data_IF_455974686061
#
_entry.id   IF_455974686061
#
_cell.length_a   1.000
_cell.length_b   1.000
_cell.length_c   1.000
_cell.angle_alpha   90.00
_cell.angle_beta   90.00
_cell.angle_gamma   90.00
#
_symmetry.space_group_name_H-M   'P 1'
#
loop_
_entity.id
_entity.type
_entity.pdbx_description
1 polymer ?
#
# COMPACT_ATOMS: atom_id res chain seq x y z
N UNK A 1 14.32 19.21 7.96
CA UNK A 1 14.72 19.58 6.52
C UNK A 1 15.17 18.57 6.05
N UNK A 2 14.61 17.50 5.07
CA UNK A 2 15.05 16.75 4.56
C UNK A 2 16.34 17.04 3.11
N UNK A 3 17.42 17.11 2.84
CA UNK A 3 18.22 17.51 2.22
C UNK A 3 17.64 17.44 1.13
N UNK A 4 17.30 18.32 -0.31
CA UNK A 4 17.43 17.30 -1.19
C UNK A 4 18.52 17.03 -2.22
N UNK A 5 18.46 15.95 -2.50
CA UNK A 5 19.57 15.04 -3.23
C UNK A 5 19.76 15.18 -4.46
N UNK A 6 20.84 16.22 -4.68
CA UNK A 6 20.74 16.27 -6.24
C UNK A 6 20.98 14.73 -6.83
N UNK A 7 20.71 14.44 -7.45
CA UNK A 7 21.02 13.19 -8.19
C UNK A 7 20.17 12.30 -8.27
N UNK A 8 18.90 12.62 -7.89
CA UNK A 8 17.83 11.54 -7.31
C UNK A 8 17.63 10.86 -8.63
N UNK A 9 17.73 9.06 -8.72
CA UNK A 9 17.71 8.61 -9.93
C UNK A 9 16.08 7.98 -10.16
N UNK A 10 15.25 8.33 -11.08
CA UNK A 10 14.00 8.49 -10.96
C UNK A 10 13.63 7.29 -11.72
N UNK A 11 14.09 5.77 -11.73
CA UNK A 11 13.67 5.08 -12.79
C UNK A 11 12.79 4.38 -11.56
N UNK A 12 11.69 3.98 -12.67
CA UNK A 12 10.47 3.28 -12.20
C UNK A 12 10.50 2.55 -11.06
N UNK A 13 11.45 1.68 -11.45
CA UNK A 13 12.01 0.24 -10.70
C UNK A 13 12.20 0.66 -9.40
N UNK A 14 13.27 1.79 -9.34
CA UNK A 14 13.57 2.06 -8.34
C UNK A 14 12.79 2.82 -7.18
N UNK A 15 12.08 3.37 -7.57
CA UNK A 15 11.18 3.93 -6.66
C UNK A 15 9.76 2.75 -6.45
N UNK A 16 9.80 1.77 -7.18
CA UNK A 16 9.01 0.81 -6.68
C UNK A 16 9.36 0.06 -5.42
N UNK A 17 11.24 -0.37 -5.50
CA UNK A 17 12.09 -0.86 -4.70
C UNK A 17 11.76 0.07 -3.18
N UNK A 18 12.04 1.24 -3.25
CA UNK A 18 11.80 2.15 -2.13
C UNK A 18 10.89 2.06 -1.95
N UNK A 19 9.22 2.02 -2.45
CA UNK A 19 8.14 1.70 -2.21
C UNK A 19 7.95 0.32 -0.90
N UNK A 20 7.87 -0.38 -1.88
CA UNK A 20 8.22 -1.56 -1.14
C UNK A 20 9.04 -1.99 0.26
N UNK A 21 10.27 -1.49 0.40
CA UNK A 21 10.99 -0.66 1.30
C UNK A 21 10.59 -0.32 2.48
N UNK A 22 9.86 0.92 2.06
CA UNK A 22 8.90 1.83 3.05
C UNK A 22 7.79 1.04 3.94
N UNK A 23 7.24 0.12 2.91
CA UNK A 23 5.98 -0.66 3.71
C UNK A 23 6.52 -1.41 4.25
N UNK A 24 7.73 -2.37 3.88
CA UNK A 24 8.03 -3.00 4.91
C UNK A 24 8.68 -2.58 6.56
N UNK A 25 9.59 -1.70 6.11
CA UNK A 25 10.04 -1.21 7.53
C UNK A 25 8.55 -0.51 8.76
N UNK A 26 7.24 0.11 7.56
CA UNK A 26 6.00 0.40 8.43
C UNK A 26 5.92 -0.67 9.27
N UNK A 27 5.14 -2.23 8.34
CA UNK A 27 4.85 -3.37 8.87
C UNK A 27 5.81 -3.89 9.93
N UNK A 28 7.15 -3.32 9.89
CA UNK A 28 8.34 -3.91 11.38
C UNK A 28 7.95 -3.05 12.54
N UNK A 29 8.27 -1.85 11.96
CA UNK A 29 7.71 -1.08 13.05
C UNK A 29 6.13 -1.20 13.68
N UNK A 30 5.18 -1.95 13.46
CA UNK A 30 4.05 -2.34 13.94
C UNK A 30 3.84 -3.40 14.45
N UNK A 31 4.82 -4.14 14.31
CA UNK A 31 5.10 -5.77 15.40
C UNK A 31 4.30 -7.00 14.05
N UNK A 32 4.58 -6.56 13.12
CA UNK A 32 4.45 -7.82 12.08
C UNK A 32 5.77 -8.55 11.35
N UNK A 33 5.86 -9.77 11.45
CA UNK A 33 6.41 -10.24 10.83
C UNK A 33 5.86 -10.11 9.09
N UNK A 34 7.12 -10.55 8.46
CA UNK A 34 7.52 -10.02 7.03
C UNK A 34 8.15 -11.38 5.75
N UNK A 35 7.78 -11.71 5.53
CA UNK A 35 8.52 -12.65 4.34
C UNK A 35 8.58 -12.16 2.96
N UNK A 36 9.79 -12.72 2.64
CA UNK A 36 10.14 -12.05 1.17
C UNK A 36 9.56 -13.20 0.03
N UNK A 37 9.19 -12.86 -1.04
CA UNK A 37 9.50 -13.93 -1.69
C UNK A 37 10.07 -14.27 -2.67
N UNK A 38 10.95 -15.24 -2.95
CA UNK A 38 12.35 -15.55 -4.12
C UNK A 38 11.34 -15.22 -5.47
N UNK A 39 10.52 -15.44 -5.91
CA UNK A 39 9.82 -15.62 -6.80
C UNK A 39 8.90 -14.54 -7.23
N UNK A 40 9.68 -13.71 -8.34
CA UNK A 40 9.23 -12.39 -8.52
C UNK A 40 7.79 -12.49 -9.56
N UNK A 41 7.58 -13.69 -10.61
CA UNK A 41 6.67 -14.01 -11.09
C UNK A 41 5.16 -14.42 -10.92
N UNK A 42 4.84 -14.03 -9.29
CA UNK A 42 3.48 -13.88 -9.32
C UNK A 42 2.86 -12.86 -8.74
N UNK A 43 3.27 -11.45 -8.41
CA UNK A 43 2.49 -10.23 -8.41
C UNK A 43 2.41 -10.23 -6.71
N UNK A 44 3.12 -10.96 -5.69
CA UNK A 44 3.43 -10.91 -4.76
C UNK A 44 4.47 -9.86 -4.35
N UNK A 45 4.69 -9.00 -3.39
CA UNK A 45 5.75 -8.30 -3.06
C UNK A 45 6.60 -9.02 -1.76
N UNK A 46 5.44 -9.34 -0.80
CA UNK A 46 6.19 -9.61 0.46
C UNK A 46 4.44 -10.23 0.97
N UNK A 47 4.66 -11.03 2.22
CA UNK A 47 3.78 -11.82 2.91
C UNK A 47 3.67 -11.58 4.43
N UNK A 48 2.67 -11.14 5.46
CA UNK A 48 2.82 -10.58 6.47
C UNK A 48 1.98 -11.53 7.19
N UNK A 49 2.49 -12.16 8.28
CA UNK A 49 2.22 -12.84 9.20
C UNK A 49 1.28 -12.33 10.27
N UNK A 50 0.02 -12.68 10.64
CA UNK A 50 -0.94 -12.05 11.32
C UNK A 50 -1.87 -13.08 12.20
N UNK A 51 -2.61 -12.42 13.35
CA UNK A 51 -3.19 -13.43 13.92
C UNK A 51 -4.44 -14.29 13.20
N UNK A 52 -4.94 -13.61 12.18
CA UNK A 52 -5.10 -14.45 11.00
C UNK A 52 -4.62 -15.16 10.32
N UNK A 53 -3.18 -15.72 10.18
CA UNK A 53 -2.44 -16.35 9.07
C UNK A 53 -1.73 -15.34 8.15
N UNK A 54 -1.44 -15.84 7.18
CA UNK A 54 -0.54 -15.12 6.36
C UNK A 54 -1.38 -14.69 5.00
N UNK A 55 -0.77 -13.40 4.65
CA UNK A 55 -1.58 -12.26 4.24
C UNK A 55 -0.51 -11.52 2.35
N UNK A 56 -1.01 -12.29 1.13
CA UNK A 56 0.09 -11.52 0.35
C UNK A 56 -0.18 -10.28 -0.01
N UNK A 57 0.68 -9.74 0.15
CA UNK A 57 0.50 -7.88 -0.35
C UNK A 57 1.40 -8.16 -1.11
N UNK A 58 0.69 -6.77 -2.36
CA UNK A 58 1.39 -6.22 -3.64
C UNK A 58 1.90 -4.80 -2.94
N UNK A 59 2.47 -4.01 -3.10
CA UNK A 59 2.76 -2.74 -2.77
C UNK A 59 2.87 -1.84 -4.50
N UNK A 60 2.30 -1.04 -4.14
CA UNK A 60 2.01 0.38 -5.43
C UNK A 60 2.59 1.91 -4.84
N UNK A 61 3.79 2.48 -5.31
CA UNK A 61 4.01 3.08 -5.26
C UNK A 61 2.99 4.39 -5.78
N UNK A 62 2.78 5.48 -5.27
CA UNK A 62 1.98 6.60 -6.00
C UNK A 62 3.07 7.70 -6.00
N UNK A 63 3.20 8.22 -7.07
CA UNK A 63 4.04 9.63 -6.91
C UNK A 63 3.29 10.88 -7.24
N UNK A 64 2.34 10.63 -7.38
CA UNK A 64 1.29 11.89 -7.80
C UNK A 64 -0.24 11.77 -7.69
N UNK A 65 -1.41 12.41 -7.51
CA UNK A 65 -2.52 12.73 -7.20
C UNK A 65 -3.22 12.64 -8.87
N UNK A 66 -4.35 11.88 -8.72
CA UNK A 66 -4.83 11.51 -10.17
C UNK A 66 -5.81 12.93 -9.95
N UNK A 67 -6.38 13.38 -9.17
CA UNK A 67 -6.98 14.59 -9.21
C UNK A 67 -6.14 15.59 -8.24
N UNK A 68 -7.16 16.94 -8.21
CA UNK A 68 -6.55 17.88 -7.25
C UNK A 68 -6.70 17.34 -5.70
N UNK A 69 -7.55 15.93 -5.20
CA UNK A 69 -7.40 15.49 -4.23
C UNK A 69 -7.77 14.39 -4.13
N UNK A 70 -7.61 12.97 -5.27
CA UNK A 70 -7.86 11.55 -4.74
C UNK A 70 -6.59 11.46 -5.57
N UNK A 71 -6.11 9.74 -5.39
CA UNK A 71 -5.34 8.88 -6.09
C UNK A 71 -6.27 8.16 -7.11
N UNK A 72 -5.93 7.58 -7.79
CA UNK A 72 -6.38 6.22 -7.95
C UNK A 72 -6.02 5.14 -8.74
N UNK A 73 -5.87 3.77 -7.82
CA UNK A 73 -4.94 2.81 -7.84
C UNK A 73 -5.84 1.88 -8.82
N UNK A 74 -4.88 1.35 -9.76
CA UNK A 74 -5.38 0.68 -10.96
C UNK A 74 -5.24 -0.59 -10.37
N UNK A 75 -5.82 -1.80 -10.09
CA UNK A 75 -5.97 -2.93 -9.83
C UNK A 75 -6.32 -3.98 -11.04
N UNK A 76 -6.49 -3.69 -11.95
CA UNK A 76 -6.63 -4.02 -13.50
C UNK A 76 -6.35 -5.76 -13.84
N UNK A 77 -5.11 -5.10 -13.21
CA UNK A 77 -4.20 -7.08 -13.79
C UNK A 77 -4.21 -7.83 -12.41
N UNK A 78 -4.74 -7.62 -11.71
CA UNK A 78 -4.99 -8.81 -10.59
C UNK A 78 -6.03 -9.24 -10.63
N UNK A 79 -7.28 -8.75 -11.57
CA UNK A 79 -9.33 -9.38 -11.81
C UNK A 79 -8.75 -9.99 -13.01
N UNK A 80 -8.00 -11.49 -13.29
CA UNK A 80 -7.92 -12.25 -14.08
C UNK A 80 -9.15 -13.02 -14.14
N UNK A 81 -10.15 -12.82 -15.07
CA UNK A 81 -11.56 -13.74 -15.55
C UNK A 81 -11.16 -15.48 -15.29
N UNK A 82 -11.70 -15.87 -13.51
CA UNK A 82 -11.79 -17.16 -13.68
C UNK A 82 -10.04 -18.03 -12.98
N UNK A 83 -9.19 -16.64 -11.78
CA UNK A 83 -8.55 -17.40 -11.25
C UNK A 83 -8.83 -16.56 -9.79
N UNK A 84 -8.97 -17.25 -9.10
CA UNK A 84 -8.38 -17.37 -7.36
C UNK A 84 -7.15 -15.76 -7.38
N UNK A 85 -8.20 -14.97 -6.52
CA UNK A 85 -7.16 -13.52 -6.38
C UNK A 85 -6.16 -14.04 -5.65
N UNK A 86 -5.09 -13.53 -6.31
CA UNK A 86 -3.14 -14.21 -5.61
C UNK A 86 -3.17 -13.14 -4.56
N UNK A 87 -3.76 -12.17 -4.84
CA UNK A 87 -3.36 -11.14 -3.44
C UNK A 87 -4.14 -10.83 -2.72
N UNK A 88 -3.84 -10.62 -0.97
CA UNK A 88 -5.44 -10.58 -0.02
C UNK A 88 -5.18 -9.04 -0.04
N UNK A 89 -4.12 -8.04 0.18
CA UNK A 89 -3.78 -6.43 0.25
C UNK A 89 -3.07 -6.34 -0.33
N UNK A 90 -3.81 -4.86 -1.22
CA UNK A 90 -2.99 -3.81 -1.55
C UNK A 90 -1.92 -2.82 -0.38
N UNK A 91 -0.45 -2.95 -0.50
CA UNK A 91 0.29 -1.80 0.38
C UNK A 91 0.21 -0.73 -0.90
N UNK A 92 0.19 0.38 -0.50
CA UNK A 92 -0.22 1.79 -0.80
C UNK A 92 1.07 2.81 -0.42
N UNK A 93 2.53 2.95 -0.90
CA UNK A 93 3.52 4.21 -0.24
C UNK A 93 3.08 5.38 -1.37
N UNK A 94 2.50 6.33 -0.52
CA UNK A 94 2.42 8.06 -1.16
C UNK A 94 3.51 8.66 -0.95
N UNK A 95 4.83 8.54 -2.19
CA UNK A 95 5.73 9.33 -1.67
C UNK A 95 5.70 10.98 -1.60
N UNK A 96 4.95 11.36 -2.18
CA UNK A 96 4.92 12.80 -2.05
C UNK A 96 4.78 13.50 -0.17
N UNK A 97 3.88 12.77 0.12
CA UNK A 97 3.50 13.03 1.67
C UNK A 97 4.37 11.93 2.71
N UNK A 98 5.17 10.75 2.20
CA UNK A 98 5.77 9.69 2.77
C UNK A 98 4.67 9.18 4.02
N UNK A 99 3.36 8.60 3.05
CA UNK A 99 2.60 7.92 4.19
C UNK A 99 2.17 7.12 3.52
N UNK A 100 1.80 5.58 4.27
CA UNK A 100 1.43 4.60 4.02
C UNK A 100 0.12 4.17 4.30
N UNK A 101 -0.76 3.21 3.27
CA UNK A 101 -2.22 2.94 3.32
C UNK A 101 -2.16 1.10 2.93
N UNK A 102 -3.19 0.16 3.59
CA UNK A 102 -3.35 -0.69 3.41
C UNK A 102 -4.82 -1.15 3.16
N UNK A 103 -5.14 -1.46 1.90
CA UNK A 103 -6.26 -1.71 1.54
C UNK A 103 -6.32 -3.52 1.31
N UNK A 104 -7.60 -4.12 2.01
CA UNK A 104 -7.94 -5.36 1.81
C UNK A 104 -8.70 -5.64 0.39
N UNK A 105 -8.53 -6.16 -0.47
CA UNK A 105 -8.28 -6.61 -2.22
C UNK A 105 -9.77 -7.79 -1.67
N UNK A 106 -10.58 -7.28 -2.44
CA UNK A 106 -11.99 -7.45 -2.57
C UNK A 106 -12.28 -7.82 -4.45
N UNK A 107 -11.03 -7.95 -4.86
CA UNK A 107 -11.26 -8.43 -6.44
C UNK A 107 -11.91 -6.72 -6.90
N UNK A 108 -11.34 -5.47 -6.38
CA UNK A 108 -11.94 -4.23 -7.48
C UNK A 108 -11.08 -4.33 -8.73
N UNK A 109 -11.59 -3.58 -9.82
CA UNK A 109 -10.52 -2.93 -10.97
C UNK A 109 -10.03 -2.08 -10.16
N UNK A 110 -10.92 -0.97 -9.64
CA UNK A 110 -10.04 0.38 -9.27
C UNK A 110 -10.28 0.48 -7.98
N UNK A 111 -9.23 1.73 -6.90
CA UNK A 111 -10.15 2.31 -5.63
C UNK A 111 -9.64 3.61 -5.84
N UNK A 112 -10.09 4.50 -5.49
CA UNK A 112 -9.82 5.66 -5.07
C UNK A 112 -9.95 6.20 -3.76
N UNK A 113 -8.74 6.65 -3.31
CA UNK A 113 -8.28 6.87 -1.93
C UNK A 113 -8.24 8.70 -2.06
N UNK A 114 -9.55 9.25 -1.27
CA UNK A 114 -9.19 10.51 -0.81
C UNK A 114 -8.17 11.37 0.27
N UNK A 115 -6.86 12.16 -0.33
CA UNK A 115 -5.82 12.75 0.75
C UNK A 115 -5.80 14.17 0.95
N UNK A 116 -7.06 14.88 0.21
CA UNK A 116 -7.61 16.17 0.75
C UNK A 116 -9.12 15.88 0.51
N UNK A 117 -9.76 17.61 0.98
CA UNK A 117 -11.08 17.85 0.84
C UNK A 117 -11.33 17.73 -0.77
N UNK A 118 -12.18 17.58 -1.38
CA UNK A 118 -12.61 18.15 -2.81
C UNK A 118 -13.19 19.00 -2.58
N UNK A 119 -12.83 19.90 -3.78
CA UNK A 119 -13.58 21.45 -4.21
C UNK A 119 -14.77 21.65 -3.75
N UNK A 120 -15.86 20.57 -4.04
CA UNK A 120 -16.90 20.19 -3.90
C UNK A 120 -17.50 19.86 -2.70
N UNK A 121 -16.68 20.01 -1.66
CA UNK A 121 -17.32 19.31 -0.48
C UNK A 121 -17.72 17.90 -0.41
N UNK A 122 -17.74 17.29 -1.23
CA UNK A 122 -18.48 16.24 -1.22
C UNK A 122 -17.83 15.32 0.14
N UNK A 123 -18.67 14.80 0.88
CA UNK A 123 -18.55 14.20 1.59
C UNK A 123 -18.79 12.59 2.23
N UNK A 124 -20.04 12.24 1.64
CA UNK A 124 -20.97 10.78 1.04
C UNK A 124 -20.01 9.95 0.46
N UNK A 125 -20.01 8.78 0.96
CA UNK A 125 -18.99 8.26 0.08
C UNK A 125 -17.66 8.22 -0.15
N UNK A 126 -16.64 9.25 0.67
CA UNK A 126 -15.52 9.11 0.40
C UNK A 126 -14.51 8.77 1.12
N UNK A 127 -13.56 7.18 0.66
CA UNK A 127 -12.50 6.60 1.06
C UNK A 127 -11.40 7.73 1.35
N UNK A 128 -11.08 8.16 2.93
CA UNK A 128 -10.04 8.86 3.28
C UNK A 128 -8.68 7.60 3.30
N UNK A 129 -7.62 7.60 2.94
CA UNK A 129 -6.39 7.30 2.63
C UNK A 129 -6.05 7.32 4.11
N UNK A 130 -6.39 8.09 5.18
CA UNK A 130 -5.84 7.65 6.75
C UNK A 130 -7.00 7.18 7.37
N UNK A 131 -8.32 6.58 6.58
CA UNK A 131 -8.69 5.27 7.37
C UNK A 131 -8.02 3.89 7.16
N UNK A 132 -6.89 3.85 5.94
CA UNK A 132 -6.33 2.44 5.84
C UNK A 132 -4.94 2.30 6.15
N UNK A 133 -4.20 3.58 7.07
CA UNK A 133 -3.06 3.61 7.66
C UNK A 133 -2.72 2.47 8.69
N UNK A 134 -3.78 1.63 8.80
CA UNK A 134 -3.45 0.15 10.22
C UNK A 134 -3.62 -0.71 8.81
N UNK A 135 -2.65 -1.80 8.86
CA UNK A 135 -3.16 -3.43 8.32
C UNK A 135 -4.36 -3.78 8.64
N UNK A 136 -4.95 -4.51 7.57
CA UNK A 136 -6.68 -4.99 8.19
C UNK A 136 -6.46 -5.77 9.17
N UNK A 137 -5.64 -6.44 9.36
CA UNK A 137 -5.42 -7.71 10.29
C UNK A 137 -4.54 -7.72 11.40
N UNK A 138 -5.26 -7.92 12.70
CA UNK A 138 -3.74 -7.49 13.86
C UNK A 138 -2.58 -8.40 14.04
N UNK A 139 -1.60 -7.83 14.27
CA UNK A 139 -0.36 -8.28 14.52
C UNK A 139 -0.39 -9.59 15.28
N UNK A 140 0.86 -10.09 15.45
CA UNK A 140 0.87 -11.69 15.85
C UNK A 140 1.29 -11.24 17.56
N UNK A 141 2.32 -10.36 17.66
CA UNK A 141 2.81 -9.99 18.70
C UNK A 141 1.83 -8.74 19.11
N UNK A 142 1.40 -8.43 20.32
CA UNK A 142 1.13 -7.00 21.03
C UNK A 142 1.78 -5.93 20.72
N UNK A 143 1.71 -4.57 21.34
CA UNK A 143 2.39 -3.46 20.51
C UNK A 143 2.98 -3.53 22.16
N UNK A 144 4.35 -3.82 22.49
CA UNK A 144 4.89 -4.11 23.93
C UNK A 144 4.77 -2.52 24.04
N UNK A 145 4.25 -2.22 24.97
CA UNK A 145 3.71 -0.46 25.58
C UNK A 145 5.71 -0.33 26.64
N UNK A 146 6.44 0.20 26.22
CA UNK A 146 8.08 0.36 27.12
C UNK A 146 7.49 1.39 28.18
#
# INVERSE_FOLDING_TARGET
MAKERDGVNTSKTRRGTIGELKVQADLLLTNYDIYLPICDDHSVDLVVESQQGFHKVQVKTITGLSTKSSMELRLSKYVSKGTTHRIDVVGIYFEPSDIIAYIEYEGQISFNLAVKNSANNQTKNVRWFYDYMDFPFPPLRGIDKE
#
